data_IF_736120571353
#
_entry.id   IF_736120571353
#
_cell.length_a   1.000
_cell.length_b   1.000
_cell.length_c   1.000
_cell.angle_alpha   90.00
_cell.angle_beta   90.00
_cell.angle_gamma   90.00
#
_symmetry.space_group_name_H-M   'P 1'
#
loop_
_entity.id
_entity.type
_entity.pdbx_description
1 polymer ?
#
# COMPACT_ATOMS: atom_id res chain seq x y z
N UNK A 1 -7.94 4.28 -2.84
CA UNK A 1 -7.63 3.15 -2.50
C UNK A 1 -8.60 2.75 -1.44
N UNK A 2 -8.95 3.85 -0.48
CA UNK A 2 -10.35 3.77 0.87
C UNK A 2 -11.56 3.02 0.35
N UNK A 3 -12.00 3.25 -0.91
CA UNK A 3 -13.06 2.18 -1.57
C UNK A 3 -12.79 1.17 -1.37
N UNK A 4 -11.34 0.53 -2.00
CA UNK A 4 -11.09 -0.34 -2.17
C UNK A 4 -10.92 -1.17 -0.54
N UNK A 5 -10.00 -0.90 0.09
CA UNK A 5 -9.96 -1.19 1.37
C UNK A 5 -11.76 -1.40 2.05
N UNK A 6 -13.02 -0.73 2.08
CA UNK A 6 -13.51 -0.54 2.44
C UNK A 6 -14.56 -2.11 1.68
N UNK A 7 -14.30 -2.24 0.38
CA UNK A 7 -14.96 -3.25 -0.45
C UNK A 7 -14.59 -4.76 0.38
N UNK A 8 -13.25 -4.81 0.54
CA UNK A 8 -12.67 -5.93 1.47
C UNK A 8 -12.65 -6.26 2.48
N UNK A 9 -13.24 -5.24 3.27
CA UNK A 9 -13.41 -5.46 4.71
C UNK A 9 -12.41 -4.95 5.59
N UNK A 10 -11.17 -4.65 5.11
CA UNK A 10 -10.16 -4.31 5.66
C UNK A 10 -9.55 -3.02 6.48
N UNK A 11 -8.59 -2.78 7.33
CA UNK A 11 -8.22 -1.21 7.89
C UNK A 11 -9.69 -0.64 8.43
N UNK A 12 -9.36 0.76 8.87
CA UNK A 12 -9.79 1.56 9.27
C UNK A 12 -9.57 2.94 8.92
N UNK A 13 -10.30 3.96 8.86
CA UNK A 13 -9.85 5.40 8.33
C UNK A 13 -8.99 5.84 9.78
N UNK A 14 -8.04 6.79 8.75
CA UNK A 14 -6.93 7.30 10.12
C UNK A 14 -7.95 8.46 10.53
N UNK A 15 -7.54 8.87 11.89
CA UNK A 15 -8.97 10.16 12.21
C UNK A 15 -7.84 11.38 11.91
N UNK A 16 -7.11 11.85 11.35
CA UNK A 16 -6.78 12.69 10.94
C UNK A 16 -6.87 13.01 9.23
N UNK A 17 -6.71 12.20 8.49
CA UNK A 17 -6.56 12.24 6.88
C UNK A 17 -7.54 11.17 6.44
N UNK A 18 -8.32 9.90 6.92
CA UNK A 18 -9.16 9.93 6.74
C UNK A 18 -8.74 8.47 5.79
N UNK A 19 -7.18 8.56 5.35
CA UNK A 19 -7.05 7.09 4.77
C UNK A 19 -6.97 6.08 5.29
N UNK A 20 -6.77 4.80 5.02
CA UNK A 20 -7.70 3.83 5.55
C UNK A 20 -6.29 3.03 6.12
N UNK A 21 -6.40 2.86 7.57
CA UNK A 21 -5.06 2.27 8.07
C UNK A 21 -4.64 1.10 8.07
N UNK A 22 -4.10 -0.17 7.67
CA UNK A 22 -3.94 -1.26 7.50
C UNK A 22 -2.90 -1.82 8.22
N UNK A 23 -3.57 -2.93 8.71
CA UNK A 23 -2.02 -3.93 9.44
C UNK A 23 -1.48 -4.72 8.19
N UNK A 24 -0.16 -5.01 9.32
CA UNK A 24 0.99 -6.06 8.10
C UNK A 24 -0.23 -7.17 7.11
N UNK A 25 -0.75 -8.05 7.74
CA UNK A 25 -1.61 -8.79 7.02
C UNK A 25 -2.58 -8.64 5.93
N UNK A 26 -3.26 -7.21 6.23
CA UNK A 26 -4.26 -6.61 5.37
C UNK A 26 -3.68 -5.96 4.59
N UNK A 27 -2.53 -5.39 4.81
CA UNK A 27 -1.58 -4.69 3.72
C UNK A 27 -1.13 -6.01 2.57
N UNK A 28 -0.40 -6.83 2.89
CA UNK A 28 -0.56 -8.06 2.23
C UNK A 28 -1.83 -8.46 1.33
N UNK A 29 -2.87 -8.89 1.94
CA UNK A 29 -4.14 -8.93 1.46
C UNK A 29 -4.28 -8.12 0.26
N UNK A 30 -3.80 -6.91 0.35
CA UNK A 30 -4.64 -5.84 -0.35
C UNK A 30 -3.57 -5.72 -1.43
N UNK A 31 -2.36 -5.77 -1.49
CA UNK A 31 -1.67 -6.01 -2.46
C UNK A 31 -1.76 -7.37 -3.50
N UNK A 32 -2.10 -8.14 -2.60
CA UNK A 32 -2.44 -9.45 -3.75
C UNK A 32 -4.30 -9.22 -4.33
N UNK A 33 -4.56 -8.18 -3.97
CA UNK A 33 -6.16 -8.54 -4.72
C UNK A 33 -5.44 -7.53 -5.74
N UNK A 34 -4.72 -6.27 -5.42
CA UNK A 34 -4.48 -5.33 -6.74
C UNK A 34 -4.09 -5.93 -7.67
N UNK A 35 -2.49 -6.95 -7.51
CA UNK A 35 -2.40 -7.73 -8.35
C UNK A 35 -2.88 -8.80 -9.02
N UNK A 36 -3.91 -9.68 -8.38
CA UNK A 36 -4.77 -10.38 -8.97
C UNK A 36 -5.31 -9.58 -9.94
N UNK A 37 -6.27 -8.62 -9.27
CA UNK A 37 -7.00 -7.77 -10.19
C UNK A 37 -7.11 -6.89 -10.82
N UNK A 38 -5.54 -6.65 -11.08
CA UNK A 38 -5.13 -5.44 -11.67
C UNK A 38 -5.57 -3.73 -11.48
N UNK A 39 -5.92 -4.06 -10.49
CA UNK A 39 -7.13 -2.93 -10.22
C UNK A 39 -6.44 -1.04 -9.81
N UNK A 40 -5.05 -1.37 -9.68
CA UNK A 40 -4.11 0.38 -9.54
C UNK A 40 -3.15 0.02 -10.09
N UNK A 41 -2.55 1.48 -10.46
CA UNK A 41 -1.44 1.47 -11.01
C UNK A 41 -0.48 2.73 -10.10
N UNK A 42 1.03 2.36 -9.88
CA UNK A 42 1.80 3.28 -9.60
C UNK A 42 1.30 2.93 -7.54
N UNK A 43 2.00 2.28 -6.90
CA UNK A 43 1.54 1.69 -5.53
C UNK A 43 2.48 2.99 -5.03
N UNK A 44 2.39 3.54 -3.57
CA UNK A 44 3.08 3.85 -2.82
C UNK A 44 2.57 3.70 -1.27
N UNK A 45 3.09 4.22 -0.57
CA UNK A 45 2.67 4.37 0.41
C UNK A 45 3.21 4.45 2.07
N UNK A 46 2.84 4.79 3.44
CA UNK A 46 3.13 4.88 4.36
C UNK A 46 3.44 3.48 5.33
N UNK A 47 4.57 4.42 6.19
CA UNK A 47 4.72 3.21 7.20
C UNK A 47 4.33 3.93 8.75
N UNK A 48 3.24 3.43 9.74
CA UNK A 48 3.04 4.45 10.79
C UNK A 48 3.11 3.17 11.91
N UNK A 49 4.01 3.55 13.13
CA UNK A 49 4.01 3.28 14.41
C UNK A 49 2.56 2.08 14.75
N UNK A 50 2.56 1.18 15.90
CA UNK A 50 1.23 0.81 16.70
C UNK A 50 0.24 1.83 16.45
N UNK A 51 1.08 2.95 17.30
CA UNK A 51 -0.17 4.04 17.70
C UNK A 51 -0.75 5.06 16.53
N UNK A 52 -0.37 4.53 14.88
CA UNK A 52 -0.86 5.17 14.14
C UNK A 52 0.09 6.11 13.23
N UNK A 53 0.96 6.64 14.48
CA UNK A 53 1.78 8.01 14.13
C UNK A 53 2.57 7.16 12.87
N UNK A 54 3.02 8.54 12.18
CA UNK A 54 3.85 8.52 10.66
C UNK A 54 5.52 8.02 10.88
N UNK A 55 6.17 7.27 10.51
CA UNK A 55 7.22 6.69 10.08
C UNK A 55 7.45 7.67 9.23
N UNK A 56 7.85 8.98 9.39
CA UNK A 56 8.20 9.23 7.78
C UNK A 56 9.79 9.47 7.17
N UNK A 57 10.34 8.23 7.47
CA UNK A 57 11.81 7.90 7.44
C UNK A 57 11.19 6.90 6.28
N UNK A 58 10.37 6.13 6.58
CA UNK A 58 9.93 5.00 5.58
C UNK A 58 8.81 5.25 5.20
N UNK A 59 8.56 4.71 3.49
CA UNK A 59 7.57 4.69 3.10
C UNK A 59 7.86 4.26 1.49
N UNK A 60 7.25 3.90 0.61
CA UNK A 60 8.04 3.62 -0.79
C UNK A 60 6.90 3.94 -1.69
N UNK A 61 7.36 3.67 -3.21
CA UNK A 61 6.48 4.56 -4.12
C UNK A 61 7.29 3.49 -5.15
N UNK A 62 6.79 2.98 -6.04
CA UNK A 62 6.79 1.92 -7.52
C UNK A 62 6.05 2.30 -8.33
N UNK A 63 6.70 3.14 -9.20
CA UNK A 63 6.12 3.11 -10.48
C UNK A 63 7.25 3.35 -11.39
N UNK A 64 7.35 3.21 -13.25
CA UNK A 64 7.97 3.00 -14.14
C UNK A 64 7.00 3.38 -15.38
N UNK A 65 7.08 4.55 -16.21
CA UNK A 65 6.72 4.66 -16.99
C UNK A 65 7.04 3.74 -18.59
N UNK A 66 8.24 3.60 -18.44
CA UNK A 66 8.49 2.69 -19.09
C UNK A 66 7.76 1.10 -19.17
N UNK A 67 7.08 0.87 -18.57
CA UNK A 67 6.56 -0.21 -18.38
C UNK A 67 5.25 -0.12 -18.62
N UNK A 68 4.64 -1.17 -19.46
CA UNK A 68 3.26 -1.33 -19.42
C UNK A 68 1.90 -0.94 -18.40
N UNK A 69 1.18 -0.82 -18.34
CA UNK A 69 0.18 -0.43 -17.51
C UNK A 69 -0.11 -1.62 -16.36
N UNK A 70 -0.08 -3.18 -17.04
CA UNK A 70 0.06 -4.44 -16.08
C UNK A 70 1.31 -4.36 -15.63
N UNK A 71 2.24 -4.95 -16.09
CA UNK A 71 3.36 -4.76 -15.62
C UNK A 71 3.63 -3.80 -14.44
N UNK A 72 3.36 -2.38 -14.73
CA UNK A 72 3.74 -1.52 -13.25
C UNK A 72 2.90 -2.17 -12.00
N UNK A 73 1.29 -2.53 -12.47
CA UNK A 73 0.66 -2.94 -11.29
C UNK A 73 1.34 -4.26 -10.67
N UNK A 74 2.02 -5.14 -11.51
CA UNK A 74 2.56 -6.46 -10.71
C UNK A 74 3.98 -5.94 -10.45
N UNK A 75 4.65 -5.12 -10.70
CA UNK A 75 6.15 -4.81 -10.17
C UNK A 75 5.96 -3.88 -8.66
N UNK A 76 5.12 -3.10 -9.22
CA UNK A 76 4.70 -2.27 -7.81
C UNK A 76 4.47 -3.08 -6.92
N UNK A 77 3.20 -3.96 -6.96
CA UNK A 77 3.08 -4.89 -5.88
C UNK A 77 3.92 -5.81 -5.30
N UNK A 78 4.89 -5.93 -6.02
CA UNK A 78 5.58 -6.88 -5.71
C UNK A 78 7.29 -6.20 -5.22
N UNK A 79 7.62 -4.48 -5.24
CA UNK A 79 7.98 -4.49 -4.61
C UNK A 79 7.78 -3.91 -3.21
N UNK A 80 6.22 -3.56 -2.66
CA UNK A 80 6.32 -3.04 -1.84
C UNK A 80 5.90 -4.41 -0.61
N UNK A 81 5.61 -5.89 -1.37
CA UNK A 81 5.69 -6.97 -0.65
C UNK A 81 7.03 -6.98 -0.22
N UNK A 82 8.05 -6.91 -1.02
CA UNK A 82 9.51 -6.66 -0.52
C UNK A 82 10.04 -5.58 0.32
N UNK A 83 9.46 -4.46 0.25
CA UNK A 83 9.88 -2.99 0.94
C UNK A 83 9.26 -3.57 2.47
N UNK A 84 8.38 -3.84 2.69
CA UNK A 84 7.42 -4.34 3.80
C UNK A 84 8.32 -5.17 4.86
N UNK A 85 9.09 -6.27 3.79
CA UNK A 85 8.94 -7.86 4.14
C UNK A 85 10.37 -6.81 5.07
N UNK A 86 11.28 -6.44 4.73
CA UNK A 86 12.49 -5.99 4.80
C UNK A 86 12.27 -4.64 6.23
N UNK A 87 11.62 -4.20 6.58
CA UNK A 87 11.27 -3.48 7.74
C UNK A 87 11.27 -4.33 8.79
N UNK A 88 11.85 -3.88 9.87
CA UNK A 88 12.08 -4.26 11.38
C UNK A 88 10.89 -4.24 12.16
N UNK A 89 10.45 -5.43 12.42
CA UNK A 89 9.12 -5.78 13.33
C UNK A 89 8.04 -5.41 12.37
N UNK A 90 7.71 -5.88 10.61
CA UNK A 90 6.98 -5.37 10.12
C UNK A 90 5.35 -5.75 10.76
N UNK A 91 5.19 -7.29 11.28
CA UNK A 91 3.68 -7.67 11.92
C UNK A 91 3.34 -6.12 13.00
N UNK A 92 4.41 -5.35 13.60
CA UNK A 92 4.09 -4.82 14.50
C UNK A 92 4.04 -2.98 14.06
N UNK A 93 3.86 -2.58 13.04
CA UNK A 93 3.36 -1.63 12.23
C UNK A 93 2.33 -1.51 11.55
N UNK A 94 2.00 -0.43 11.52
CA UNK A 94 0.62 0.23 10.55
C UNK A 94 0.66 0.48 9.18
N UNK A 95 0.09 0.28 7.99
CA UNK A 95 0.16 1.28 7.10
C UNK A 95 -0.22 1.41 6.02
N UNK A 96 -0.15 2.56 5.28
CA UNK A 96 -1.33 2.98 4.22
C UNK A 96 -0.62 2.87 2.80
N UNK A 97 -1.76 2.52 2.27
CA UNK A 97 -1.03 1.86 0.75
C UNK A 97 -1.88 3.25 -0.23
N UNK A 98 -1.57 4.08 -1.19
CA UNK A 98 -1.92 5.13 -1.15
C UNK A 98 -2.03 4.66 -3.29
N UNK A 99 -2.71 5.23 -4.17
CA UNK A 99 -2.98 5.18 -5.13
C UNK A 99 -2.35 6.20 -5.90
N UNK A 100 -1.46 5.74 -6.94
CA UNK A 100 -0.81 6.76 -7.64
C UNK A 100 -1.18 7.13 -8.86
N UNK A 101 -1.74 7.83 -8.91
CA UNK A 101 -2.80 8.14 -9.92
C UNK A 101 -1.97 9.35 -11.41
N UNK A 102 -1.49 8.45 -12.28
CA UNK A 102 -0.78 9.58 -12.45
C UNK A 102 -1.36 9.60 -13.82
N UNK A 103 -1.96 10.19 -14.10
CA UNK A 103 -2.86 9.76 -14.94
C UNK A 103 -2.49 10.55 -16.09
N UNK A 104 -2.17 10.10 -16.45
CA UNK A 104 -2.10 10.41 -17.82
C UNK A 104 -2.38 10.01 -18.48
#
# INVERSE_FOLDING_TARGET
MDGLCAALGIGYPHPRTGEYVLTYAELLRLLQYIKENERAVGLGGDVLNEKDQYLYANGWYNSDDALSQTENIHRSCDEAVRYVKSLSAPQEKHYIAVHQSVWR
#
